data_IF_751299583241
#
_entry.id   IF_751299583241
#
_cell.length_a   1.000
_cell.length_b   1.000
_cell.length_c   1.000
_cell.angle_alpha   90.00
_cell.angle_beta   90.00
_cell.angle_gamma   90.00
#
_symmetry.space_group_name_H-M   'P 1'
#
loop_
_entity.id
_entity.type
_entity.pdbx_description
1 polymer ?
#
# COMPACT_ATOMS: atom_id res chain seq x y z
N UNK A 1 15.03 50.67 -30.57
CA UNK A 1 14.20 51.68 -30.14
C UNK A 1 13.19 50.67 -29.57
N UNK A 2 12.96 50.64 -28.16
CA UNK A 2 13.62 51.00 -27.38
C UNK A 2 12.94 50.02 -26.01
N UNK A 3 14.13 49.65 -25.02
CA UNK A 3 14.09 50.46 -23.56
C UNK A 3 12.12 50.38 -22.75
N UNK A 4 12.39 49.47 -21.82
CA UNK A 4 12.67 49.61 -20.22
C UNK A 4 12.12 50.40 -19.49
N UNK A 5 11.37 49.58 -18.09
CA UNK A 5 11.61 50.23 -17.31
C UNK A 5 10.51 49.69 -16.14
N UNK A 6 10.38 48.27 -15.39
CA UNK A 6 11.02 48.79 -13.91
C UNK A 6 10.09 49.33 -12.56
N UNK A 7 9.71 48.35 -12.08
CA UNK A 7 9.89 48.44 -10.40
C UNK A 7 9.08 49.49 -9.88
N UNK A 8 8.54 49.00 -8.65
CA UNK A 8 9.62 48.61 -7.18
C UNK A 8 7.74 48.40 -6.15
N UNK A 9 8.51 47.43 -4.97
CA UNK A 9 8.35 47.79 -3.50
C UNK A 9 7.62 46.90 -2.51
N UNK A 10 7.78 45.82 -1.42
CA UNK A 10 9.03 46.81 -0.60
C UNK A 10 8.97 45.92 0.85
N UNK A 11 9.73 45.36 0.88
CA UNK A 11 10.35 45.18 3.29
C UNK A 11 9.74 44.01 3.45
N UNK A 12 10.21 43.27 4.34
CA UNK A 12 11.34 43.44 5.25
C UNK A 12 12.16 42.17 5.96
N UNK A 13 13.26 41.89 6.23
CA UNK A 13 14.21 41.63 7.53
C UNK A 13 14.81 39.91 7.27
N UNK A 14 15.90 39.85 7.27
CA UNK A 14 16.81 38.80 6.91
C UNK A 14 16.90 38.34 8.32
N UNK A 15 17.78 36.89 8.59
CA UNK A 15 18.40 36.74 9.32
C UNK A 15 19.82 35.71 8.93
N UNK A 16 21.00 36.31 8.96
CA UNK A 16 22.21 34.96 8.43
C UNK A 16 22.50 34.42 9.44
N UNK A 17 22.96 33.07 9.06
CA UNK A 17 23.75 32.40 9.48
C UNK A 17 25.21 32.01 9.18
N UNK A 18 26.14 32.00 9.33
CA UNK A 18 27.17 32.65 9.19
C UNK A 18 28.45 30.66 8.28
N UNK A 19 29.16 30.80 7.18
CA UNK A 19 29.81 29.59 6.96
C UNK A 19 30.84 30.21 7.15
N UNK A 20 31.48 28.56 8.58
CA UNK A 20 33.27 28.92 8.81
C UNK A 20 32.91 27.38 8.55
N UNK A 21 34.64 26.75 7.80
CA UNK A 21 35.32 25.81 7.94
C UNK A 21 35.24 24.36 6.73
N UNK A 22 35.53 24.28 5.56
CA UNK A 22 36.14 23.43 5.25
C UNK A 22 37.42 23.77 4.39
N UNK A 23 38.57 24.18 4.85
CA UNK A 23 39.74 23.79 4.58
C UNK A 23 40.11 22.89 3.38
N UNK A 24 40.83 22.54 2.40
CA UNK A 24 41.46 22.06 1.76
C UNK A 24 40.67 20.61 0.98
N UNK A 25 40.53 20.82 -0.31
CA UNK A 25 41.26 20.05 -1.67
C UNK A 25 40.73 21.04 -2.88
N UNK A 26 41.87 20.96 -3.66
CA UNK A 26 42.12 21.80 -4.98
C UNK A 26 42.01 20.87 -5.82
N UNK A 27 40.62 21.52 -6.63
CA UNK A 27 39.95 20.67 -7.53
C UNK A 27 40.79 21.55 -8.88
N UNK A 28 41.65 20.84 -9.78
CA UNK A 28 42.39 21.29 -11.17
C UNK A 28 41.29 21.45 -12.13
N UNK A 29 40.54 22.21 -12.76
CA UNK A 29 39.71 22.05 -14.10
C UNK A 29 40.62 22.33 -15.39
N UNK A 30 40.76 21.27 -16.44
CA UNK A 30 40.88 21.20 -17.40
C UNK A 30 39.67 21.18 -19.01
N UNK A 31 39.46 22.35 -19.01
CA UNK A 31 38.75 22.28 -19.73
C UNK A 31 39.48 22.10 -21.64
N UNK A 32 39.16 21.07 -22.00
CA UNK A 32 39.15 21.14 -23.79
C UNK A 32 38.02 21.14 -24.65
N UNK A 33 37.81 21.96 -25.43
CA UNK A 33 36.62 22.51 -26.43
C UNK A 33 37.15 21.34 -27.96
N UNK A 34 36.02 20.71 -28.04
CA UNK A 34 36.33 20.63 -29.53
C UNK A 34 34.78 20.55 -29.97
N UNK A 35 34.02 20.86 -30.77
CA UNK A 35 32.87 21.00 -31.87
C UNK A 35 32.26 19.75 -32.10
N UNK A 36 30.79 19.80 -32.12
CA UNK A 36 30.33 18.88 -32.71
C UNK A 36 30.39 18.04 -33.96
N UNK A 37 29.96 17.08 -34.10
CA UNK A 37 28.32 16.38 -34.96
C UNK A 37 27.83 14.84 -34.19
N UNK A 38 26.64 14.63 -34.25
CA UNK A 38 25.87 13.85 -34.54
C UNK A 38 26.18 11.84 -33.67
N UNK A 39 26.01 11.68 -32.78
CA UNK A 39 25.80 10.68 -31.69
C UNK A 39 25.64 10.25 -30.44
N UNK A 40 24.33 9.87 -29.89
CA UNK A 40 24.46 9.81 -28.68
C UNK A 40 25.13 8.60 -27.84
N UNK A 41 26.01 8.86 -27.73
CA UNK A 41 27.43 8.19 -26.65
C UNK A 41 26.93 8.57 -24.75
N UNK A 42 26.65 7.49 -24.47
CA UNK A 42 27.01 7.94 -22.85
C UNK A 42 28.63 8.17 -22.23
N UNK A 43 28.51 9.18 -21.69
CA UNK A 43 29.57 9.26 -20.90
C UNK A 43 29.66 8.62 -19.44
N UNK A 44 30.39 7.47 -19.41
CA UNK A 44 30.74 6.67 -17.68
C UNK A 44 31.94 7.79 -17.03
N UNK A 45 31.17 7.93 -15.88
CA UNK A 45 32.38 8.50 -15.05
C UNK A 45 32.59 7.25 -14.10
N UNK A 46 33.93 7.16 -13.70
CA UNK A 46 33.89 6.04 -12.98
C UNK A 46 34.38 6.63 -11.73
N UNK A 47 33.25 6.30 -10.32
CA UNK A 47 33.63 7.20 -8.88
C UNK A 47 34.11 5.76 -8.22
N UNK A 48 35.35 5.68 -8.22
CA UNK A 48 36.26 4.96 -7.72
C UNK A 48 36.19 5.33 -6.01
N UNK A 49 35.63 4.87 -4.75
CA UNK A 49 35.48 5.55 -3.44
C UNK A 49 36.56 4.28 -2.96
N UNK A 50 37.53 4.71 -2.34
CA UNK A 50 38.67 4.08 -1.74
C UNK A 50 38.18 3.73 -0.46
N UNK A 51 38.52 2.58 -0.04
CA UNK A 51 37.65 0.76 0.62
C UNK A 51 38.25 1.33 2.59
N UNK A 52 38.96 2.35 2.49
CA UNK A 52 39.55 2.65 4.33
C UNK A 52 38.94 3.00 5.29
N UNK A 53 37.35 3.46 5.07
CA UNK A 53 36.95 4.34 5.94
C UNK A 53 35.67 4.23 6.77
N UNK A 54 35.50 2.62 6.10
CA UNK A 54 33.89 3.01 7.06
C UNK A 54 33.60 1.51 7.80
N UNK A 55 32.65 1.88 9.06
CA UNK A 55 32.38 0.86 9.65
C UNK A 55 31.59 -0.67 9.54
N UNK A 56 31.62 -1.75 10.41
CA UNK A 56 31.15 -2.84 9.85
C UNK A 56 29.84 -2.63 9.61
N UNK A 57 28.51 -1.53 10.64
CA UNK A 57 27.30 -1.65 10.17
C UNK A 57 26.86 -0.67 8.91
N UNK A 58 28.39 -0.29 8.34
CA UNK A 58 28.22 0.70 7.26
C UNK A 58 28.50 -0.62 5.54
N UNK A 59 28.59 -1.34 6.47
CA UNK A 59 29.69 -2.76 5.16
C UNK A 59 28.44 -3.70 5.17
N UNK A 60 27.29 -3.46 5.59
CA UNK A 60 26.19 -4.95 5.28
C UNK A 60 25.08 -4.02 4.38
N UNK A 61 24.79 -2.33 4.19
CA UNK A 61 24.23 -1.75 3.46
C UNK A 61 24.10 -1.96 1.72
N UNK A 62 25.55 -2.20 1.20
CA UNK A 62 26.10 -2.18 0.28
C UNK A 62 25.92 -2.99 -0.12
N UNK A 63 25.20 -4.82 -0.10
CA UNK A 63 25.12 -5.69 -0.90
C UNK A 63 23.59 -5.70 -2.13
N UNK A 64 22.97 -4.82 -2.37
CA UNK A 64 21.84 -4.75 -3.18
C UNK A 64 22.16 -3.03 -3.67
N UNK A 65 22.65 -3.11 -5.03
CA UNK A 65 23.25 -1.75 -5.53
C UNK A 65 23.08 -2.06 -7.03
N UNK A 66 21.98 -2.67 -7.71
CA UNK A 66 21.68 -3.13 -8.69
C UNK A 66 21.24 -1.26 -9.12
N UNK A 67 21.88 -0.53 -10.24
CA UNK A 67 21.66 0.45 -10.76
C UNK A 67 20.72 0.34 -12.19
N UNK A 68 19.97 0.25 -11.90
CA UNK A 68 18.78 0.94 -13.41
C UNK A 68 18.22 2.06 -12.87
N UNK A 69 18.88 2.98 -13.38
CA UNK A 69 18.12 4.12 -13.86
C UNK A 69 16.43 4.61 -13.51
N UNK A 70 16.59 5.01 -12.05
CA UNK A 70 14.99 6.51 -12.00
C UNK A 70 15.01 5.95 -10.61
N UNK A 71 15.25 7.40 -9.88
CA UNK A 71 14.77 7.47 -8.42
C UNK A 71 15.21 6.25 -7.21
N UNK A 72 16.33 6.02 -6.95
CA UNK A 72 16.40 5.53 -5.42
C UNK A 72 15.97 6.01 -4.27
N UNK A 73 14.56 5.67 -4.05
CA UNK A 73 13.91 6.27 -2.35
C UNK A 73 14.85 5.46 -1.75
N UNK A 74 15.15 5.96 -0.54
CA UNK A 74 15.84 5.71 0.74
C UNK A 74 14.57 5.05 1.51
N UNK A 75 14.10 4.24 1.33
CA UNK A 75 12.99 3.24 2.35
C UNK A 75 13.18 3.05 3.45
N UNK A 76 12.95 3.66 4.56
CA UNK A 76 12.55 3.45 5.99
C UNK A 76 12.32 2.27 6.62
N UNK A 77 12.64 2.23 7.86
CA UNK A 77 12.20 1.09 8.58
C UNK A 77 11.09 0.55 8.33
N UNK A 78 10.65 -1.14 7.32
CA UNK A 78 9.71 -1.50 7.40
C UNK A 78 8.53 -0.79 7.12
N UNK A 79 8.30 -0.29 5.83
CA UNK A 79 6.67 -0.29 5.14
C UNK A 79 6.05 -0.90 4.58
N UNK A 80 6.15 -2.54 5.24
CA UNK A 80 5.59 -3.44 4.72
C UNK A 80 4.42 -3.91 5.16
N UNK A 81 3.30 -3.81 4.65
CA UNK A 81 1.90 -4.62 5.28
C UNK A 81 1.90 -5.59 6.51
N UNK A 82 1.56 -5.60 7.40
CA UNK A 82 1.94 -6.38 8.87
C UNK A 82 0.50 -7.46 9.00
N UNK A 83 0.56 -8.59 8.76
CA UNK A 83 0.07 -9.82 8.94
C UNK A 83 0.68 -10.84 9.96
N UNK A 84 -0.31 -11.40 10.58
CA UNK A 84 -0.26 -12.77 11.63
C UNK A 84 -1.29 -13.61 12.29
N UNK A 85 -0.80 -15.01 12.53
CA UNK A 85 -1.59 -15.88 13.47
C UNK A 85 -2.14 -15.19 14.65
N UNK A 86 -3.80 -15.14 14.66
CA UNK A 86 -4.15 -14.86 15.95
C UNK A 86 -4.10 -15.68 16.72
N UNK A 87 -4.09 -14.98 18.41
CA UNK A 87 -4.33 -16.31 19.46
C UNK A 87 -5.88 -16.60 19.83
N UNK A 88 -6.57 -17.33 20.47
CA UNK A 88 -7.13 -17.56 21.07
C UNK A 88 -8.19 -17.34 22.05
N UNK A 89 -7.53 -15.70 22.53
CA UNK A 89 -8.14 -15.08 23.99
C UNK A 89 -9.39 -14.58 23.67
N UNK A 90 -10.50 -14.17 24.05
CA UNK A 90 -12.26 -13.54 24.09
C UNK A 90 -11.86 -12.33 24.17
N UNK A 91 -10.87 -11.81 24.52
CA UNK A 91 -9.80 -10.12 25.32
C UNK A 91 -10.96 -9.36 23.88
N UNK A 92 -10.84 -7.79 23.99
CA UNK A 92 -11.56 -7.06 23.27
C UNK A 92 -10.32 -7.15 21.91
N UNK A 93 -11.82 -7.17 20.87
CA UNK A 93 -11.23 -7.65 19.28
C UNK A 93 -10.19 -6.73 18.94
N UNK A 94 -10.47 -5.14 19.04
CA UNK A 94 -9.24 -4.08 18.89
C UNK A 94 -7.90 -4.03 19.00
N UNK A 95 -7.68 -4.95 20.17
CA UNK A 95 -6.42 -5.26 19.94
C UNK A 95 -5.20 -6.70 19.18
N UNK A 96 -3.76 -5.86 19.16
CA UNK A 96 -3.50 -6.91 18.25
C UNK A 96 -3.77 -8.31 18.21
N UNK A 97 -3.64 -9.01 19.15
CA UNK A 97 -3.89 -10.27 19.69
C UNK A 97 -2.90 -11.46 19.16
N UNK A 98 -1.15 -10.96 18.89
CA UNK A 98 -0.69 -11.47 18.75
C UNK A 98 -0.40 -12.91 19.64
N UNK A 99 -0.08 -14.15 18.30
CA UNK A 99 0.23 -15.51 19.10
C UNK A 99 1.95 -15.28 19.79
N UNK A 100 2.03 -15.91 21.19
CA UNK A 100 3.24 -15.67 22.05
C UNK A 100 3.77 -17.22 22.08
N UNK A 101 4.89 -17.27 20.86
CA UNK A 101 5.42 -16.60 20.18
C UNK A 101 4.84 -15.93 18.93
N UNK A 102 5.06 -14.71 18.75
CA UNK A 102 4.23 -14.33 17.14
C UNK A 102 4.47 -15.12 15.83
N UNK A 103 3.69 -15.16 15.23
CA UNK A 103 3.97 -16.14 13.90
C UNK A 103 3.15 -15.00 12.90
N UNK A 104 4.28 -14.38 12.09
CA UNK A 104 3.84 -13.57 10.95
C UNK A 104 3.62 -14.04 9.73
N UNK A 105 2.51 -14.00 9.11
CA UNK A 105 2.16 -13.73 7.72
C UNK A 105 2.48 -12.77 6.71
N UNK A 106 3.44 -13.82 5.44
CA UNK A 106 4.10 -12.77 4.26
C UNK A 106 2.69 -12.20 3.60
N UNK A 107 3.27 -11.20 2.71
CA UNK A 107 1.98 -10.99 1.34
C UNK A 107 1.98 -12.71 0.24
N UNK A 108 2.87 -13.07 0.03
CA UNK A 108 3.29 -14.52 -0.81
C UNK A 108 2.03 -15.39 -0.11
N UNK A 109 2.38 -15.93 1.41
CA UNK A 109 1.34 -16.22 2.13
C UNK A 109 0.20 -16.00 1.67
N UNK A 110 -0.80 -14.55 1.88
CA UNK A 110 -1.99 -13.65 1.47
C UNK A 110 -2.41 -13.50 -0.06
N UNK A 111 -1.19 -13.51 -0.92
CA UNK A 111 -1.66 -13.91 -2.07
C UNK A 111 -1.73 -15.37 -2.91
N UNK A 112 -1.65 -16.37 -1.89
CA UNK A 112 -2.24 -17.73 -1.71
C UNK A 112 -3.09 -18.00 -1.75
N UNK A 113 -3.99 -17.50 -0.45
CA UNK A 113 -5.41 -17.20 -0.37
C UNK A 113 -6.27 -16.33 -1.22
N UNK A 114 -5.67 -15.73 -2.19
CA UNK A 114 -6.60 -14.72 -3.41
C UNK A 114 -5.91 -13.52 -2.77
N UNK A 115 -5.56 -13.03 -1.77
CA UNK A 115 -5.65 -11.79 -1.23
C UNK A 115 -4.62 -10.97 -1.65
N UNK A 116 -4.80 -9.64 -1.94
CA UNK A 116 -3.92 -8.64 -2.69
C UNK A 116 -4.12 -7.30 -2.26
N UNK A 117 -2.66 -7.23 -2.66
CA UNK A 117 -2.42 -5.72 -1.24
C UNK A 117 -1.91 -4.50 -2.39
N UNK A 118 -1.55 -3.49 -2.11
CA UNK A 118 -0.78 -2.43 -3.05
C UNK A 118 -0.88 -1.02 -1.79
N UNK A 119 0.17 -0.62 -1.65
CA UNK A 119 0.91 0.77 -1.12
C UNK A 119 1.14 1.98 -1.97
N UNK A 120 0.00 2.80 -1.86
CA UNK A 120 -0.02 3.89 -2.24
C UNK A 120 -0.15 5.16 -1.73
N UNK A 121 0.22 6.51 -2.47
CA UNK A 121 -0.19 8.21 -1.24
C UNK A 121 -1.33 8.16 -1.51
N UNK A 122 -2.14 7.94 0.16
CA UNK A 122 -3.23 8.22 0.42
C UNK A 122 -3.39 9.60 0.38
N UNK A 123 -2.44 10.89 0.46
CA UNK A 123 -2.47 12.08 0.28
C UNK A 123 -3.48 12.62 -0.80
N UNK A 124 -3.20 12.11 -2.48
CA UNK A 124 -3.55 12.17 -3.37
C UNK A 124 -4.56 11.36 -4.22
N UNK A 125 -5.00 10.68 -3.28
CA UNK A 125 -6.00 9.53 -3.68
C UNK A 125 -7.15 10.08 -5.18
N UNK A 126 -7.24 11.15 -4.80
CA UNK A 126 -8.56 11.92 -6.08
C UNK A 126 -7.59 12.09 -7.40
N UNK A 127 -6.21 12.20 -7.61
CA UNK A 127 -5.77 12.54 -8.73
C UNK A 127 -4.55 11.52 -8.66
N UNK A 128 -4.83 10.69 -8.16
CA UNK A 128 -3.53 9.58 -8.19
C UNK A 128 -3.74 8.66 -9.46
N UNK A 129 -2.27 8.65 -10.24
CA UNK A 129 -2.17 7.66 -11.33
C UNK A 129 -2.02 6.13 -11.19
N UNK A 130 -1.26 6.00 -9.92
CA UNK A 130 -1.33 4.64 -10.00
C UNK A 130 -2.12 3.77 -9.28
N UNK A 131 -3.16 4.61 -8.48
CA UNK A 131 -4.81 4.24 -8.18
C UNK A 131 -5.59 4.04 -9.21
N UNK A 132 -5.58 4.82 -10.39
CA UNK A 132 -6.27 5.36 -11.53
C UNK A 132 -5.50 3.57 -12.57
N UNK A 133 -4.44 3.49 -12.41
CA UNK A 133 -4.10 2.49 -13.30
C UNK A 133 -4.48 1.14 -12.74
N UNK A 134 -4.41 1.04 -11.73
CA UNK A 134 -4.87 -0.28 -10.79
C UNK A 134 -6.45 -0.74 -10.93
N UNK A 135 -7.34 0.25 -10.75
CA UNK A 135 -8.56 0.86 -11.09
C UNK A 135 -8.90 -0.06 -12.48
N UNK A 136 -8.24 0.22 -13.57
CA UNK A 136 -8.63 0.03 -15.02
C UNK A 136 -7.94 -2.00 -15.19
N UNK A 137 -6.87 -1.73 -14.15
CA UNK A 137 -6.35 -2.98 -14.65
C UNK A 137 -7.17 -4.71 -14.19
N UNK A 138 -7.82 -3.93 -13.15
CA UNK A 138 -8.69 -4.61 -12.04
C UNK A 138 -10.26 -4.50 -12.35
N UNK A 139 -10.24 -3.42 -13.43
CA UNK A 139 -12.08 -3.30 -13.07
C UNK A 139 -12.93 -2.34 -12.59
N UNK A 140 -12.37 -1.80 -11.81
CA UNK A 140 -12.82 -0.94 -10.47
C UNK A 140 -13.55 0.05 -10.72
N UNK A 141 -14.87 0.07 -11.15
CA UNK A 141 -15.54 1.36 -11.83
C UNK A 141 -16.31 2.32 -11.00
N UNK A 142 -16.85 1.25 -9.49
CA UNK A 142 -17.33 2.18 -8.57
C UNK A 142 -16.71 2.31 -7.82
N UNK A 143 -16.57 3.60 -6.93
CA UNK A 143 -16.06 4.02 -6.08
C UNK A 143 -16.83 5.08 -4.68
N UNK A 144 -17.27 4.82 -3.62
CA UNK A 144 -17.30 5.77 -2.57
C UNK A 144 -16.37 6.37 -1.34
N UNK A 145 -16.50 6.67 -0.29
CA UNK A 145 -15.70 6.93 0.79
C UNK A 145 -17.14 7.00 1.97
N UNK A 146 -16.14 6.09 3.03
CA UNK A 146 -16.57 5.62 4.59
C UNK A 146 -15.82 6.70 5.47
N UNK A 147 -16.22 6.70 6.57
CA UNK A 147 -15.62 7.55 7.61
C UNK A 147 -16.06 6.71 8.76
N UNK A 148 -15.72 5.68 9.26
CA UNK A 148 -15.93 4.60 10.39
C UNK A 148 -15.23 5.46 11.84
N UNK A 149 -16.35 6.19 12.53
CA UNK A 149 -15.85 7.02 13.87
C UNK A 149 -17.57 6.49 14.52
N UNK A 150 -17.29 6.63 15.91
CA UNK A 150 -18.28 6.73 16.67
C UNK A 150 -19.45 8.51 16.26
N UNK A 151 -19.03 9.31 16.03
CA UNK A 151 -19.75 10.39 16.00
C UNK A 151 -20.13 10.83 14.59
N UNK A 152 -19.42 10.06 13.50
CA UNK A 152 -19.46 10.10 12.35
C UNK A 152 -20.91 9.05 11.39
N UNK A 153 -20.38 8.00 11.96
CA UNK A 153 -21.08 6.98 11.06
C UNK A 153 -22.34 6.57 11.92
N UNK A 154 -23.64 6.67 10.78
CA UNK A 154 -25.25 6.69 11.00
C UNK A 154 -25.02 5.10 11.70
N UNK A 155 -25.74 4.68 12.88
CA UNK A 155 -25.80 3.24 13.88
C UNK A 155 -24.33 3.03 13.59
N UNK A 156 -23.36 3.43 14.15
CA UNK A 156 -21.93 2.92 14.29
C UNK A 156 -22.37 1.73 15.37
N UNK A 157 -22.35 1.39 15.94
CA UNK A 157 -22.69 0.64 17.47
C UNK A 157 -23.08 -1.04 16.41
N UNK A 158 -23.96 -1.08 15.86
CA UNK A 158 -24.71 -1.59 14.82
C UNK A 158 -23.95 -2.26 13.81
N UNK A 159 -23.32 -1.00 13.17
CA UNK A 159 -22.85 -1.43 11.73
C UNK A 159 -21.07 -1.99 12.54
N UNK A 160 -20.54 -1.71 13.49
CA UNK A 160 -19.68 -1.94 13.84
C UNK A 160 -19.72 -3.74 14.31
N UNK A 161 -20.40 -4.16 14.59
CA UNK A 161 -20.91 -5.46 15.36
C UNK A 161 -20.80 -6.48 13.71
N UNK A 162 -22.07 -6.58 12.85
CA UNK A 162 -22.08 -6.75 11.90
C UNK A 162 -20.89 -6.79 11.00
N UNK A 163 -19.77 -5.89 10.59
CA UNK A 163 -18.91 -6.07 10.22
C UNK A 163 -17.88 -6.98 10.47
N UNK A 164 -17.99 -7.44 12.39
CA UNK A 164 -16.75 -7.89 12.56
C UNK A 164 -17.40 -9.03 12.74
N UNK A 165 -18.66 -9.77 12.55
CA UNK A 165 -19.54 -10.77 12.44
C UNK A 165 -18.30 -11.92 11.41
N UNK A 166 -18.48 -12.90 11.57
CA UNK A 166 -17.72 -13.62 10.50
C UNK A 166 -18.76 -13.74 9.31
N UNK A 167 -18.36 -13.53 7.99
CA UNK A 167 -18.72 -13.52 6.65
C UNK A 167 -18.46 -13.84 5.33
N UNK A 168 -19.10 -13.84 4.38
CA UNK A 168 -18.60 -13.45 3.03
C UNK A 168 -19.06 -12.51 2.41
N UNK A 169 -18.62 -12.78 0.92
CA UNK A 169 -19.42 -11.85 -0.20
C UNK A 169 -19.55 -12.53 -1.60
N UNK A 170 -20.18 -12.51 -2.04
CA UNK A 170 -20.14 -12.83 -3.72
C UNK A 170 -19.58 -12.09 -4.50
N UNK A 171 -18.74 -10.79 -4.16
CA UNK A 171 -18.27 -10.20 -5.23
C UNK A 171 -16.86 -9.85 -4.40
N UNK A 172 -15.77 -9.26 -4.76
CA UNK A 172 -14.41 -8.93 -4.06
C UNK A 172 -14.64 -7.80 -3.14
N UNK A 173 -14.26 -7.75 -1.96
CA UNK A 173 -14.06 -6.88 -1.14
C UNK A 173 -12.69 -6.31 -1.11
N UNK A 174 -13.15 -4.79 -1.68
CA UNK A 174 -11.88 -3.90 -2.14
C UNK A 174 -12.11 -2.53 -1.04
N UNK A 175 -10.93 -2.26 -0.34
CA UNK A 175 -10.73 -1.55 0.34
C UNK A 175 -9.66 -0.68 0.55
N UNK A 176 -9.84 1.00 0.27
CA UNK A 176 -8.26 1.62 0.15
C UNK A 176 -8.32 2.78 1.69
N UNK A 177 -7.55 2.25 2.54
CA UNK A 177 -7.39 3.13 3.69
C UNK A 177 -6.75 4.83 3.24
N UNK A 178 -7.73 5.37 3.48
CA UNK A 178 -7.89 7.21 3.39
C UNK A 178 -6.63 7.54 4.37
N UNK A 179 -7.29 7.37 5.56
CA UNK A 179 -6.67 7.51 7.08
C UNK A 179 -6.99 6.48 8.08
N UNK A 180 -6.18 6.97 9.21
CA UNK A 180 -6.63 6.14 10.26
C UNK A 180 -5.93 4.59 10.38
N UNK A 181 -6.51 3.99 10.95
CA UNK A 181 -6.08 2.42 10.88
C UNK A 181 -7.20 1.10 11.12
N UNK A 182 -6.72 -0.14 10.62
CA UNK A 182 -7.82 -1.47 11.00
C UNK A 182 -7.41 -2.45 10.85
N UNK A 183 -8.51 -3.50 11.83
CA UNK A 183 -7.90 -4.90 11.04
C UNK A 183 -8.89 -5.31 9.68
N UNK A 184 -8.45 -6.55 9.29
CA UNK A 184 -9.45 -7.35 8.46
C UNK A 184 -8.30 -9.28 9.12
N UNK A 185 -9.41 -9.21 9.29
CA UNK A 185 -9.46 -11.30 9.40
C UNK A 185 -9.22 -12.01 8.75
N UNK A 186 -9.06 -12.93 8.40
CA UNK A 186 -8.89 -13.57 7.46
C UNK A 186 -9.18 -15.16 7.25
N UNK A 187 -9.51 -16.31 6.70
CA UNK A 187 -9.55 -17.50 7.11
C UNK A 187 -8.42 -18.45 6.31
N UNK A 188 -7.31 -18.84 6.97
CA UNK A 188 -6.00 -19.84 6.12
C UNK A 188 -6.74 -21.01 5.79
N UNK A 189 -6.36 -21.71 5.12
CA UNK A 189 -6.60 -23.36 4.54
C UNK A 189 -6.83 -24.18 5.17
N UNK A 190 -7.08 -23.80 6.64
CA UNK A 190 -6.88 -24.56 7.83
C UNK A 190 -7.71 -24.27 8.86
N UNK A 191 -8.54 -22.98 8.13
CA UNK A 191 -9.35 -22.38 9.15
C UNK A 191 -9.24 -21.43 10.65
N UNK A 192 -7.98 -21.46 10.30
CA UNK A 192 -7.24 -20.38 11.48
C UNK A 192 -7.32 -18.88 11.18
N UNK A 193 -7.22 -18.00 11.99
CA UNK A 193 -7.84 -16.91 11.80
C UNK A 193 -5.97 -15.78 11.26
N UNK A 194 -5.61 -15.21 10.49
CA UNK A 194 -4.80 -14.18 10.43
C UNK A 194 -5.61 -13.01 10.51
N UNK A 195 -4.97 -11.83 11.20
CA UNK A 195 -4.88 -10.79 11.21
C UNK A 195 -4.02 -9.73 10.07
N UNK A 196 -4.31 -8.60 9.31
CA UNK A 196 -4.01 -8.04 8.55
C UNK A 196 -4.42 -6.66 8.93
N UNK A 197 -3.06 -5.84 9.75
CA UNK A 197 -3.15 -4.88 9.71
C UNK A 197 -3.00 -3.39 9.14
N UNK A 198 -4.12 -2.94 8.64
CA UNK A 198 -4.47 -1.96 7.45
C UNK A 198 -4.27 -0.47 8.23
N UNK A 199 -3.01 0.53 7.19
CA UNK A 199 -2.98 1.78 7.84
C UNK A 199 -3.12 2.59 6.98
N UNK A 200 -3.08 3.95 7.07
CA UNK A 200 -3.02 4.81 5.82
C UNK A 200 -1.98 4.48 4.17
N UNK A 201 -2.88 4.64 3.16
CA UNK A 201 -1.95 4.48 2.29
C UNK A 201 -2.26 2.49 1.80
N UNK A 202 -2.52 2.04 2.45
CA UNK A 202 -2.92 0.21 1.94
C UNK A 202 -4.59 0.24 1.30
N UNK A 203 -3.75 -0.54 -0.05
CA UNK A 203 -5.22 -0.97 -0.41
C UNK A 203 -4.90 -2.46 -0.85
N UNK A 204 -6.29 -2.96 -0.09
CA UNK A 204 -6.34 -4.62 -0.23
C UNK A 204 -7.34 -4.71 -0.76
N UNK A 205 -7.20 -6.36 -1.59
CA UNK A 205 -8.63 -6.87 -2.38
C UNK A 205 -8.90 -8.28 -1.59
N UNK A 206 -9.71 -8.22 -0.99
CA UNK A 206 -10.47 -9.94 -0.31
C UNK A 206 -11.20 -10.35 -0.88
N UNK A 207 -10.69 -11.55 -1.84
CA UNK A 207 -11.58 -12.56 -2.73
C UNK A 207 -13.15 -13.11 -2.41
N UNK A 208 -13.77 -12.73 -3.54
CA UNK A 208 -15.30 -13.44 -3.09
C UNK A 208 -15.11 -14.59 -2.63
N UNK A 209 -15.82 -14.94 -1.91
CA UNK A 209 -16.48 -16.08 -1.11
C UNK A 209 -15.54 -16.87 -0.13
N UNK A 210 -14.05 -15.73 0.27
CA UNK A 210 -13.19 -15.71 1.94
C UNK A 210 -14.36 -15.54 2.98
N UNK A 211 -14.15 -16.09 4.12
CA UNK A 211 -14.42 -15.80 5.11
C UNK A 211 -13.66 -15.06 5.86
N UNK A 212 -14.05 -13.80 6.31
CA UNK A 212 -13.56 -12.78 6.84
C UNK A 212 -14.25 -11.76 7.69
N UNK A 213 -14.03 -10.47 8.49
CA UNK A 213 -14.31 -10.00 8.79
C UNK A 213 -13.55 -8.40 9.62
N UNK A 214 -13.71 -7.49 9.62
CA UNK A 214 -13.25 -6.13 10.14
C UNK A 214 -13.79 -5.59 11.78
N UNK A 215 -12.93 -4.91 11.75
CA UNK A 215 -12.47 -4.56 12.93
C UNK A 215 -11.47 -3.31 13.07
N UNK A 216 -12.00 -1.80 13.89
CA UNK A 216 -11.11 -1.17 14.22
C UNK A 216 -10.18 -1.86 14.77
N UNK A 217 -9.11 -0.98 15.11
CA UNK A 217 -8.30 -1.04 16.08
C UNK A 217 -8.38 -0.04 17.38
N UNK A 218 -7.84 -0.14 18.60
CA UNK A 218 -7.73 0.90 19.48
C UNK A 218 -7.78 2.08 19.19
N UNK A 219 -7.08 2.78 18.25
CA UNK A 219 -7.33 4.37 17.90
C UNK A 219 -8.92 4.40 17.56
N UNK A 220 -9.80 3.62 16.86
CA UNK A 220 -11.34 3.66 17.02
C UNK A 220 -11.42 4.24 15.65
N UNK A 221 -10.85 4.85 14.94
CA UNK A 221 -11.07 5.44 13.43
C UNK A 221 -10.52 5.13 12.06
N UNK A 222 -11.33 4.81 11.12
CA UNK A 222 -10.82 4.69 9.54
C UNK A 222 -11.44 5.35 8.83
N UNK A 223 -10.76 6.00 7.32
CA UNK A 223 -11.32 6.21 6.70
C UNK A 223 -11.24 5.74 5.57
N UNK A 224 -12.00 4.89 4.59
CA UNK A 224 -11.71 4.04 3.73
C UNK A 224 -12.21 4.24 2.59
N UNK A 225 -11.55 4.39 1.27
CA UNK A 225 -12.55 4.34 -0.05
C UNK A 225 -12.53 2.77 -0.34
N UNK A 226 -13.96 2.86 -0.49
CA UNK A 226 -15.11 1.58 -1.07
C UNK A 226 -14.99 1.38 -2.71
N UNK A 227 -13.73 0.20 -3.41
CA UNK A 227 -13.93 -0.10 -4.12
C UNK A 227 -14.64 -1.41 -5.28
N UNK A 228 -15.57 -1.47 -5.88
CA UNK A 228 -16.30 -2.29 -6.97
C UNK A 228 -16.17 -2.72 -8.36
N UNK A 229 -15.89 -3.85 -8.88
CA UNK A 229 -16.37 -3.85 -10.13
C UNK A 229 -17.88 -3.97 -10.46
N UNK A 230 -18.31 -3.23 -11.37
CA UNK A 230 -19.63 -2.99 -11.60
C UNK A 230 -20.47 -1.96 -10.12
N UNK A 231 -21.69 -1.96 -10.45
CA UNK A 231 -22.76 -1.62 -8.87
C UNK A 231 -22.47 -2.58 -7.98
N UNK A 232 -22.42 -1.53 -6.48
CA UNK A 232 -22.18 -2.08 -5.64
C UNK A 232 -23.10 -3.13 -5.01
N UNK A 233 -22.50 -4.16 -4.37
CA UNK A 233 -23.41 -4.93 -4.17
C UNK A 233 -23.02 -5.26 -2.50
N UNK A 234 -23.27 -4.83 -1.37
CA UNK A 234 -22.75 -4.74 0.12
C UNK A 234 -23.66 -5.88 1.14
N UNK A 235 -23.93 -6.69 0.59
CA UNK A 235 -24.97 -7.93 1.24
C UNK A 235 -23.55 -9.10 1.85
N UNK A 236 -23.94 -8.67 2.62
CA UNK A 236 -22.89 -10.22 3.69
C UNK A 236 -23.48 -10.93 3.94
N UNK A 237 -22.97 -12.50 3.63
CA UNK A 237 -24.04 -13.76 4.10
C UNK A 237 -22.90 -14.16 5.56
N UNK A 238 -23.17 -14.48 6.55
CA UNK A 238 -23.13 -14.26 7.36
C UNK A 238 -22.30 -16.25 7.90
N UNK A 239 -21.29 -16.72 8.15
CA UNK A 239 -21.00 -18.13 8.32
C UNK A 239 -21.85 -18.73 9.12
N UNK A 240 -22.42 -19.82 8.93
CA UNK A 240 -22.09 -20.75 8.01
C UNK A 240 -22.80 -20.36 6.44
N UNK A 241 -22.13 -19.84 5.23
CA UNK A 241 -22.16 -19.55 3.85
C UNK A 241 -21.70 -21.07 3.26
N UNK A 242 -21.49 -21.98 3.30
CA UNK A 242 -20.71 -22.80 2.05
C UNK A 242 -21.24 -23.25 1.22
N UNK A 243 -22.82 -23.38 0.88
CA UNK A 243 -24.09 -23.57 -0.04
C UNK A 243 -23.53 -22.73 -0.71
N UNK A 244 -22.72 -21.62 -1.44
CA UNK A 244 -22.47 -20.56 -2.46
C UNK A 244 -21.61 -21.07 -3.18
N UNK A 245 -21.89 -21.09 -4.59
CA UNK A 245 -20.87 -21.62 -5.03
C UNK A 245 -19.48 -21.24 -5.85
N UNK A 246 -19.54 -19.65 -5.48
CA UNK A 246 -18.30 -18.72 -5.15
C UNK A 246 -17.37 -19.54 -3.77
N UNK A 247 -18.04 -19.95 -3.31
CA UNK A 247 -17.21 -20.29 -1.70
C UNK A 247 -16.63 -21.84 -2.13
N UNK A 248 -17.55 -22.78 -2.90
CA UNK A 248 -17.23 -24.05 -3.45
C UNK A 248 -15.89 -24.03 -3.94
N UNK A 249 -15.56 -22.69 -5.27
CA UNK A 249 -14.80 -22.56 -6.12
C UNK A 249 -13.53 -22.07 -5.38
N UNK A 250 -13.30 -21.21 -4.64
CA UNK A 250 -12.65 -20.80 -3.31
C UNK A 250 -11.68 -22.25 -2.95
N UNK A 251 -13.09 -22.88 -2.19
CA UNK A 251 -12.10 -24.21 -2.35
C UNK A 251 -10.93 -25.16 -3.01
N UNK A 252 -11.84 -25.30 -3.85
CA UNK A 252 -11.08 -25.23 -5.30
C UNK A 252 -9.73 -25.09 -5.77
N UNK A 253 -9.67 -23.77 -5.91
CA UNK A 253 -8.55 -22.66 -6.73
C UNK A 253 -7.07 -22.85 -6.16
N UNK A 254 -7.52 -23.41 -4.77
CA UNK A 254 -6.15 -24.03 -4.28
C UNK A 254 -5.37 -24.59 -4.95
N UNK A 255 -5.69 -25.49 -5.94
CA UNK A 255 -4.97 -26.09 -7.04
C UNK A 255 -4.63 -25.44 -8.49
N UNK A 256 -5.21 -24.42 -8.29
CA UNK A 256 -3.86 -23.97 -9.93
C UNK A 256 -4.75 -22.30 -9.73
N UNK A 257 -3.68 -21.43 -9.73
CA UNK A 257 -4.30 -19.76 -9.87
C UNK A 257 -4.04 -19.14 -10.88
N UNK A 258 -3.88 -20.12 -12.14
CA UNK A 258 -3.75 -19.07 -13.75
C UNK A 258 -5.45 -19.53 -14.12
N UNK A 259 -6.11 -18.34 -14.32
CA UNK A 259 -6.89 -18.22 -15.84
C UNK A 259 -8.49 -18.49 -15.67
N UNK A 260 -9.14 -18.43 -14.41
CA UNK A 260 -10.43 -18.70 -14.65
C UNK A 260 -11.66 -17.50 -14.17
N UNK A 261 -11.03 -16.02 -13.74
CA UNK A 261 -11.41 -15.29 -13.24
C UNK A 261 -12.16 -14.28 -14.44
N UNK A 262 -12.14 -14.70 -15.86
CA UNK A 262 -12.51 -13.21 -16.83
C UNK A 262 -13.51 -13.90 -18.16
N UNK A 263 -14.14 -14.98 -17.53
CA UNK A 263 -15.33 -15.84 -18.49
C UNK A 263 -16.85 -15.55 -18.10
N UNK A 264 -16.75 -15.27 -17.28
CA UNK A 264 -18.45 -15.36 -16.62
C UNK A 264 -19.72 -14.53 -17.10
N UNK A 265 -19.00 -13.39 -17.56
CA UNK A 265 -19.78 -12.07 -17.56
C UNK A 265 -20.06 -11.94 -18.68
N UNK A 266 -19.46 -12.34 -19.28
CA UNK A 266 -19.19 -12.25 -21.20
C UNK A 266 -20.69 -12.64 -22.36
N UNK A 267 -21.06 -13.39 -21.45
CA UNK A 267 -22.52 -13.84 -22.02
C UNK A 267 -23.88 -13.76 -21.17
N UNK A 268 -24.19 -12.78 -21.23
CA UNK A 268 -25.88 -12.26 -21.32
C UNK A 268 -25.99 -11.02 -20.88
N UNK A 269 -25.94 -10.02 -21.97
CA UNK A 269 -26.67 -9.05 -22.48
C UNK A 269 -26.36 -8.51 -24.23
#
# INVERSE_FOLDING_TARGET
MDFVNIFLGKNNNLEMFSPELLSGTRMQHRTLRSDWSHSRKFSYSHVTCSRSTLSPAQRESTRYLFVFGSSARVLGPNMGLEAWYMDSSDDDQRKPHRLNPNVSVSLDELRKLGVFHWKLNADVYETDPELEQIRKEQGYSYMDIITIHKDTLPNYEEKVKVFYEEHLHLDDEIRYILDGQAYFDVRDEKDRWIRIAMEKGDLITLPAGIYHRFTLDETNYVKAMRLFVGEPVWKAYNRPADDFHIRQNQNTSGLNPSATHRLVHRSQV
#
